data_IF_005378122753
#
_entry.id   IF_005378122753
#
_cell.length_a   1.000
_cell.length_b   1.000
_cell.length_c   1.000
_cell.angle_alpha   90.00
_cell.angle_beta   90.00
_cell.angle_gamma   90.00
#
_symmetry.space_group_name_H-M   'P 1'
#
loop_
_entity.id
_entity.type
_entity.pdbx_description
1 polymer ?
#
# COMPACT_ATOMS: atom_id res chain seq x y z
N UNK A 1 -6.47 -17.72 -4.80
CA UNK A 1 -5.58 -19.20 -4.11
C UNK A 1 -4.63 -18.13 -3.80
N UNK A 2 -4.48 -17.06 -2.83
CA UNK A 2 -3.08 -16.10 -2.48
C UNK A 2 -1.83 -17.12 -2.63
N UNK A 3 -0.50 -16.53 -2.65
CA UNK A 3 0.47 -16.84 -2.45
C UNK A 3 1.29 -16.74 -1.04
N UNK A 4 1.86 -17.54 -0.71
CA UNK A 4 2.10 -17.26 0.52
C UNK A 4 4.16 -17.36 0.41
N UNK A 5 4.10 -16.01 1.10
CA UNK A 5 5.77 -15.89 0.90
C UNK A 5 6.29 -16.07 2.23
N UNK A 6 7.58 -16.68 2.02
CA UNK A 6 8.37 -16.38 3.35
C UNK A 6 8.34 -14.97 4.38
N UNK A 7 8.52 -14.38 5.30
CA UNK A 7 8.54 -13.58 5.98
C UNK A 7 10.02 -12.65 5.72
N UNK A 8 11.34 -13.20 5.37
CA UNK A 8 12.17 -12.52 4.76
C UNK A 8 12.16 -12.19 3.43
N UNK A 9 11.58 -12.67 2.85
CA UNK A 9 11.14 -12.13 1.26
C UNK A 9 10.15 -11.11 1.20
N UNK A 10 9.32 -10.93 2.16
CA UNK A 10 8.24 -9.74 2.47
C UNK A 10 9.21 -8.11 2.99
N UNK A 11 9.98 -8.87 3.73
CA UNK A 11 10.51 -8.11 4.85
C UNK A 11 11.83 -7.36 3.61
N UNK A 12 12.17 -7.93 2.54
CA UNK A 12 12.93 -7.53 1.75
C UNK A 12 11.97 -6.72 0.84
N UNK A 13 10.98 -6.47 0.43
CA UNK A 13 10.07 -6.18 -0.68
C UNK A 13 9.64 -4.80 -0.25
N UNK A 14 9.09 -4.89 1.32
CA UNK A 14 9.03 -3.16 1.63
C UNK A 14 10.12 -3.08 2.06
N UNK A 15 11.43 -3.27 2.52
CA UNK A 15 13.00 -2.46 2.38
C UNK A 15 13.03 -1.89 1.01
N UNK A 16 13.09 -2.82 0.02
CA UNK A 16 13.06 -1.98 -1.52
C UNK A 16 12.19 -0.48 -1.60
N UNK A 17 10.97 -1.16 -1.29
CA UNK A 17 10.28 -0.06 -1.58
C UNK A 17 10.40 1.39 -0.97
N UNK A 18 10.72 1.63 0.54
CA UNK A 18 11.64 2.14 1.53
C UNK A 18 11.95 3.21 0.70
N UNK A 19 13.53 2.25 0.49
CA UNK A 19 14.89 2.72 -0.16
C UNK A 19 14.23 3.53 -1.85
N UNK A 20 12.91 3.04 -2.23
CA UNK A 20 12.39 3.95 -3.49
C UNK A 20 11.98 5.30 -3.14
N UNK A 21 11.33 4.63 -1.95
CA UNK A 21 10.77 6.54 -1.86
C UNK A 21 11.54 7.39 -1.17
N UNK A 22 12.32 6.98 -0.40
CA UNK A 22 13.49 7.43 0.15
C UNK A 22 14.30 8.05 -0.25
N UNK A 23 14.97 7.58 -1.50
CA UNK A 23 16.21 7.39 -2.68
C UNK A 23 15.64 8.47 -3.74
N UNK A 24 16.97 8.86 -4.43
CA UNK A 24 16.82 9.68 -5.79
C UNK A 24 16.13 8.34 -7.27
N UNK A 25 16.26 7.34 -6.62
CA UNK A 25 15.29 6.18 -7.48
C UNK A 25 14.27 6.29 -7.88
N UNK A 26 13.30 7.13 -7.06
CA UNK A 26 11.85 7.25 -7.40
C UNK A 26 11.40 7.37 -8.71
N UNK A 27 11.85 8.30 -9.51
CA UNK A 27 11.94 9.04 -10.85
C UNK A 27 12.30 7.59 -11.75
N UNK A 28 12.84 6.72 -11.78
CA UNK A 28 13.01 5.32 -12.45
C UNK A 28 11.89 4.48 -11.61
N UNK A 29 11.61 4.26 -10.75
CA UNK A 29 10.46 3.75 -9.81
C UNK A 29 9.23 3.88 -10.56
N UNK A 30 9.04 5.27 -10.87
CA UNK A 30 7.78 5.73 -10.97
C UNK A 30 7.31 4.89 -11.99
N UNK A 31 7.43 4.47 -12.69
CA UNK A 31 7.22 4.17 -14.48
C UNK A 31 6.83 3.05 -14.17
N UNK A 32 7.34 1.90 -12.89
CA UNK A 32 7.11 0.70 -12.78
C UNK A 32 6.33 -0.01 -11.64
N UNK A 33 5.48 1.46 -10.72
CA UNK A 33 4.88 1.31 -10.01
C UNK A 33 3.78 0.37 -9.99
N UNK A 34 3.09 0.13 -11.05
CA UNK A 34 2.11 -1.31 -11.35
C UNK A 34 3.30 -2.45 -11.50
N UNK A 35 3.96 -2.84 -11.35
CA UNK A 35 5.05 -4.09 -12.05
C UNK A 35 5.30 -4.33 -10.23
N UNK A 36 5.62 -3.61 -9.80
CA UNK A 36 5.95 -3.36 -8.33
C UNK A 36 5.25 -3.73 -6.96
N UNK A 37 3.88 -2.89 -7.67
CA UNK A 37 2.48 -2.66 -6.60
C UNK A 37 1.78 -4.37 -6.45
N UNK A 38 1.71 -4.63 -8.05
CA UNK A 38 0.73 -6.09 -7.93
C UNK A 38 1.18 -7.15 -7.27
N UNK A 39 2.66 -7.21 -7.29
CA UNK A 39 3.11 -8.38 -6.21
C UNK A 39 2.41 -8.23 -5.01
N UNK A 40 2.64 -7.10 -4.67
CA UNK A 40 2.73 -6.73 -3.08
C UNK A 40 0.94 -6.70 -2.41
N UNK A 41 -0.01 -6.27 -3.86
CA UNK A 41 -1.52 -6.85 -3.66
C UNK A 41 -1.83 -8.16 -3.50
N UNK A 42 -1.46 -9.39 -4.65
CA UNK A 42 -1.24 -10.17 -4.94
C UNK A 42 -0.90 -10.99 -3.13
N UNK A 43 0.14 -10.55 -2.97
CA UNK A 43 0.74 -10.96 -1.36
C UNK A 43 -0.29 -10.47 -0.28
N UNK A 44 -1.00 -9.29 -0.23
CA UNK A 44 -2.05 -9.43 0.81
C UNK A 44 -3.06 -9.94 0.50
N UNK A 45 -3.94 -10.63 0.00
CA UNK A 45 -4.86 -11.09 0.22
C UNK A 45 -5.12 -12.73 1.07
N UNK A 46 -3.50 -12.96 1.06
CA UNK A 46 -3.10 -14.02 2.15
C UNK A 46 -2.80 -13.35 3.58
N UNK A 47 -4.01 -13.42 5.02
CA UNK A 47 -3.87 -12.91 6.12
C UNK A 47 -2.57 -12.92 6.57
N UNK A 48 -1.92 -14.05 6.37
CA UNK A 48 -0.66 -13.82 7.37
C UNK A 48 0.44 -12.96 6.51
N UNK A 49 0.49 -13.28 5.11
CA UNK A 49 0.82 -11.83 4.76
C UNK A 49 1.14 -11.01 5.11
N UNK A 50 -0.41 -10.31 5.48
CA UNK A 50 -0.71 -8.91 5.45
C UNK A 50 -0.09 -8.83 7.06
N UNK A 51 -0.25 -10.08 8.04
CA UNK A 51 0.23 -9.52 9.52
C UNK A 51 2.05 -9.19 9.36
N UNK A 52 2.76 -9.95 8.56
CA UNK A 52 3.86 -10.10 8.20
C UNK A 52 4.70 -8.37 7.56
N UNK A 53 3.39 -8.36 6.38
CA UNK A 53 3.72 -6.82 5.92
C UNK A 53 2.99 -5.77 6.82
N UNK A 54 2.38 -5.66 7.38
CA UNK A 54 2.28 -4.55 8.44
C UNK A 54 3.06 -5.12 9.45
N UNK A 55 3.94 -5.48 10.19
CA UNK A 55 4.82 -5.52 11.08
C UNK A 55 5.69 -5.53 10.48
N UNK A 56 6.61 -5.49 8.75
CA UNK A 56 7.48 -5.00 8.68
C UNK A 56 7.53 -3.14 8.01
N UNK A 57 5.90 -2.85 8.73
CA UNK A 57 5.66 -1.53 8.18
C UNK A 57 5.60 -0.97 6.89
N UNK A 58 4.91 -2.11 6.09
CA UNK A 58 4.10 -1.89 4.90
C UNK A 58 3.27 -1.10 4.69
N UNK A 59 2.13 -1.20 5.68
CA UNK A 59 1.10 0.12 5.51
C UNK A 59 1.59 1.24 5.76
N UNK A 60 2.68 1.95 6.34
CA UNK A 60 3.08 3.08 5.93
C UNK A 60 3.46 3.42 4.51
N UNK A 61 4.31 2.50 4.05
CA UNK A 61 4.76 2.55 2.18
C UNK A 61 3.88 2.97 1.38
N UNK A 62 2.73 1.60 1.87
CA UNK A 62 2.06 1.79 0.44
C UNK A 62 1.08 3.09 0.73
N UNK A 63 1.18 3.78 2.11
CA UNK A 63 0.51 5.16 2.25
C UNK A 63 1.43 6.03 1.92
N UNK A 64 2.71 5.98 2.17
CA UNK A 64 3.76 7.46 1.34
C UNK A 64 3.47 7.17 -0.11
N UNK A 65 3.13 5.66 -1.01
CA UNK A 65 3.21 5.83 -2.45
C UNK A 65 2.38 6.60 -2.87
N UNK A 66 0.69 6.43 -2.16
CA UNK A 66 -0.30 7.08 -2.49
C UNK A 66 -0.38 8.43 -2.65
N UNK A 67 0.83 8.69 -1.91
CA UNK A 67 1.19 10.34 -1.62
C UNK A 67 1.95 11.38 -2.03
N UNK A 68 2.54 10.54 -3.02
CA UNK A 68 3.40 11.05 -3.93
C UNK A 68 2.78 11.32 -4.90
N UNK A 69 3.29 12.62 -5.66
CA UNK A 69 2.62 13.33 -6.83
C UNK A 69 1.93 12.74 -7.70
N UNK A 70 3.14 11.79 -8.63
CA UNK A 70 2.57 10.97 -9.75
C UNK A 70 1.82 10.20 -9.43
N UNK A 71 1.39 9.26 -8.18
CA UNK A 71 0.01 8.65 -7.85
C UNK A 71 -0.90 9.16 -7.40
N UNK A 72 -0.50 10.35 -7.17
CA UNK A 72 -1.86 11.11 -6.76
C UNK A 72 -2.52 12.11 -8.17
N UNK A 73 -1.49 12.09 -8.58
CA UNK A 73 -2.33 13.02 -10.51
C UNK A 73 -2.24 11.91 -11.81
N UNK A 74 -2.29 10.60 -11.29
CA UNK A 74 -2.86 9.18 -11.99
C UNK A 74 -4.06 8.87 -12.11
N UNK A 75 -4.71 9.71 -10.91
CA UNK A 75 -6.30 9.68 -11.43
C UNK A 75 -7.00 10.29 -12.58
N UNK A 76 -5.81 11.54 -13.06
CA UNK A 76 -6.74 12.01 -14.48
C UNK A 76 -6.27 10.71 -15.88
N UNK A 77 -5.69 10.12 -16.04
CA UNK A 77 -4.99 9.17 -16.85
C UNK A 77 -5.41 7.60 -17.07
N UNK A 78 -6.24 7.21 -17.41
CA UNK A 78 -6.38 5.62 -17.11
C UNK A 78 -5.54 4.52 -17.87
N UNK A 79 -4.90 4.06 -17.28
CA UNK A 79 -4.15 3.24 -18.53
C UNK A 79 -2.59 3.43 -17.88
N UNK A 80 -2.13 4.63 -17.24
CA UNK A 80 -0.54 5.09 -17.05
C UNK A 80 -0.19 3.73 -15.79
N UNK A 81 1.22 3.47 -15.87
CA UNK A 81 1.65 2.54 -14.91
C UNK A 81 1.17 3.09 -13.65
N UNK A 82 1.64 4.50 -13.46
CA UNK A 82 0.93 5.07 -11.93
C UNK A 82 -0.38 4.73 -11.15
N UNK A 83 -1.46 4.55 -12.40
CA UNK A 83 -2.56 4.17 -12.07
C UNK A 83 -3.02 3.14 -11.64
N UNK A 84 -2.62 2.42 -12.49
CA UNK A 84 -2.46 0.90 -11.79
C UNK A 84 -1.69 0.18 -10.42
N UNK A 85 -0.45 0.82 -10.42
CA UNK A 85 0.34 1.04 -9.29
C UNK A 85 -0.20 1.83 -7.87
N UNK A 86 -1.26 2.57 -7.95
CA UNK A 86 -1.72 3.01 -7.30
C UNK A 86 -3.32 2.05 -7.22
N UNK A 87 -3.80 1.63 -7.85
CA UNK A 87 -5.07 0.45 -7.85
C UNK A 87 -4.68 -0.49 -7.27
N UNK A 88 -3.54 -0.94 -7.06
CA UNK A 88 -2.40 -2.14 -6.24
C UNK A 88 -2.26 -1.71 -5.09
N UNK A 89 -1.94 -0.65 -4.65
CA UNK A 89 -1.65 0.34 -3.17
C UNK A 89 -3.18 0.27 -2.57
N UNK A 90 -3.90 0.91 -2.79
CA UNK A 90 -5.47 0.87 -2.30
C UNK A 90 -6.04 -0.27 -2.35
N UNK A 91 -6.14 -1.83 -2.90
CA UNK A 91 -6.31 -3.13 -3.16
C UNK A 91 -5.62 -3.53 -1.96
N UNK A 92 -4.12 -3.51 -1.60
CA UNK A 92 -3.66 -3.96 -0.68
C UNK A 92 -3.84 -3.45 0.68
N UNK A 93 -4.08 -2.26 0.87
CA UNK A 93 -4.62 -1.60 1.90
C UNK A 93 -6.02 -1.65 2.43
N UNK A 94 -6.19 -2.25 1.70
CA UNK A 94 -8.05 -2.66 1.65
C UNK A 94 -7.76 -3.91 2.33
N UNK A 95 -7.03 -4.44 2.23
CA UNK A 95 -6.65 -6.37 2.45
C UNK A 95 -6.10 -6.15 4.06
N UNK A 96 -5.47 -5.40 4.01
CA UNK A 96 -4.60 -5.31 5.67
C UNK A 96 -5.82 -4.33 6.28
N UNK A 97 -6.53 -3.75 5.88
CA UNK A 97 -7.30 -2.84 7.16
C UNK A 97 -8.78 -3.88 7.29
N UNK A 98 -8.93 -4.55 6.49
CA UNK A 98 -9.98 -6.26 6.38
C UNK A 98 -8.98 -6.97 8.06
N UNK A 99 -8.09 -6.81 8.17
CA UNK A 99 -7.12 -7.44 9.50
C UNK A 99 -7.19 -6.37 10.85
N UNK A 100 -7.49 -6.82 11.92
CA UNK A 100 -7.52 -5.41 12.93
C UNK A 100 -6.48 -5.39 13.56
N UNK A 101 -5.42 -6.69 13.35
CA UNK A 101 -4.24 -6.30 14.13
C UNK A 101 -3.03 -5.65 13.32
N UNK A 102 -3.44 -5.38 11.80
CA UNK A 102 -3.07 -5.39 10.91
C UNK A 102 -2.94 -3.43 11.26
N UNK A 103 -3.86 -3.08 12.03
CA UNK A 103 -4.74 -1.43 11.99
C UNK A 103 -3.47 -0.79 12.97
N UNK A 104 -2.86 -1.14 14.06
CA UNK A 104 -2.05 -1.14 14.84
C UNK A 104 -0.84 -0.19 13.81
N UNK A 105 -0.60 -0.96 12.62
CA UNK A 105 0.79 -0.49 12.10
C UNK A 105 0.18 1.34 11.41
N UNK A 106 -0.82 1.69 11.43
CA UNK A 106 -1.91 3.10 10.71
C UNK A 106 -1.58 4.10 11.99
N UNK A 107 -1.40 3.71 13.10
CA UNK A 107 -0.91 5.14 14.03
C UNK A 107 -0.39 6.26 13.43
N UNK A 108 -0.92 7.11 13.84
CA UNK A 108 -0.09 8.79 13.10
C UNK A 108 -0.69 8.91 11.47
N UNK A 109 -0.58 7.74 11.19
CA UNK A 109 -0.27 7.89 9.57
C UNK A 109 -2.16 8.60 8.76
N UNK A 110 -1.81 10.15 8.64
CA UNK A 110 -3.02 10.58 7.88
C UNK A 110 -2.47 10.32 6.51
N UNK A 111 -3.91 9.82 6.36
CA UNK A 111 -4.34 9.39 4.73
C UNK A 111 -5.40 10.16 4.40
N UNK A 112 -5.19 11.23 3.41
CA UNK A 112 -6.18 12.32 2.62
C UNK A 112 -7.22 12.01 2.24
N UNK A 113 -8.55 12.14 2.00
CA UNK A 113 -9.83 11.93 1.79
C UNK A 113 -9.50 11.47 0.42
N UNK A 114 -8.83 12.20 -0.78
CA UNK A 114 -8.51 11.72 -1.93
C UNK A 114 -7.57 10.60 -2.13
N UNK A 115 -6.90 9.96 -1.64
CA UNK A 115 -5.76 8.65 -1.73
C UNK A 115 -6.56 7.73 -1.69
N UNK A 116 -7.48 7.53 -0.71
CA UNK A 116 -8.31 6.19 -1.15
C UNK A 116 -9.40 6.05 -2.35
N UNK A 117 -9.77 6.80 -3.03
CA UNK A 117 -11.38 6.91 -3.27
C UNK A 117 -12.23 7.33 -2.98
N UNK A 118 -13.71 6.76 -2.96
CA UNK A 118 -14.70 6.32 -1.95
C UNK A 118 -15.46 5.18 -2.18
N UNK A 119 -15.69 4.04 -1.28
CA UNK A 119 -16.07 3.18 -1.39
C UNK A 119 -15.38 2.17 -0.13
N UNK A 120 -16.41 0.88 0.10
CA UNK A 120 -15.90 0.29 1.58
C UNK A 120 -14.72 0.37 2.19
N UNK A 121 -13.45 0.46 1.10
CA UNK A 121 -12.46 0.39 1.76
C UNK A 121 -11.79 1.87 2.12
N UNK A 122 -12.66 3.27 1.61
CA UNK A 122 -11.96 4.19 2.57
C UNK A 122 -12.73 3.79 3.76
N UNK A 123 -14.44 3.57 4.08
CA UNK A 123 -14.57 3.48 5.30
C UNK A 123 -14.19 2.46 6.25
N UNK A 124 -13.53 1.21 6.07
CA UNK A 124 -12.83 0.27 6.85
C UNK A 124 -11.33 1.36 7.06
N UNK A 125 -10.78 1.40 6.30
CA UNK A 125 -9.55 2.62 6.69
C UNK A 125 -9.95 3.69 7.57
N UNK A 126 -11.06 4.45 7.34
CA UNK A 126 -11.68 5.91 8.11
C UNK A 126 -11.92 4.76 9.67
N UNK A 127 -12.50 3.83 9.76
CA UNK A 127 -12.96 2.84 11.02
C UNK A 127 -11.47 2.51 11.70
N UNK A 128 -10.75 2.15 11.02
CA UNK A 128 -9.27 1.53 11.25
C UNK A 128 -8.29 2.87 12.16
N UNK A 129 -8.55 4.07 11.07
CA UNK A 129 -7.73 5.34 11.36
C UNK A 129 -8.66 5.63 12.80
N UNK A 130 -9.62 5.79 12.59
CA UNK A 130 -10.43 6.49 13.50
C UNK A 130 -10.87 5.63 15.19
N UNK A 131 -9.85 4.56 15.08
CA UNK A 131 -9.94 3.59 16.58
C UNK A 131 -9.06 4.30 17.04
N UNK A 132 -7.61 5.10 16.66
CA UNK A 132 -7.16 5.94 17.60
C UNK A 132 -6.84 7.10 17.61
N UNK A 133 -8.11 7.31 18.80
CA UNK A 133 -8.54 9.01 19.26
C UNK A 133 -8.17 8.69 20.80
#
# INVERSE_FOLDING_TARGET
RGMRLGGAAIRTIVHCLRCAIDGELWAAFSWHLGEVLEPICRLSENPENCQVLAAEGGCKQLIRVLQLPECSEAITRPGHAPANGRRHCVQALCNLAAIPSCCAGLAGVRVLPRTLGRGPCKDAWESAAGVLE
#
